data_IF_582286437634
#
_entry.id   IF_582286437634
#
_cell.length_a   1.000
_cell.length_b   1.000
_cell.length_c   1.000
_cell.angle_alpha   90.00
_cell.angle_beta   90.00
_cell.angle_gamma   90.00
#
_symmetry.space_group_name_H-M   'P 1'
#
loop_
_entity.id
_entity.type
_entity.pdbx_description
1 polymer ?
#
# COMPACT_ATOMS: atom_id res chain seq x y z
N UNK A 1 -5.14 11.07 54.48
CA UNK A 1 -5.03 10.67 53.03
C UNK A 1 -3.93 11.63 52.26
N UNK A 2 -3.04 11.61 52.48
CA UNK A 2 -2.03 12.46 51.70
C UNK A 2 -1.72 13.03 50.52
N UNK A 3 -1.96 14.31 50.52
CA UNK A 3 -2.36 14.86 49.13
C UNK A 3 -1.46 15.31 48.38
N UNK A 4 -0.41 14.43 48.23
CA UNK A 4 0.53 13.94 47.20
C UNK A 4 0.36 13.10 46.60
N UNK A 5 -0.32 11.65 46.74
CA UNK A 5 -0.34 11.04 45.67
C UNK A 5 -0.53 11.01 44.28
N UNK A 6 -0.25 10.88 43.46
CA UNK A 6 -0.64 11.06 41.70
C UNK A 6 -1.28 9.48 41.60
N UNK A 7 -2.32 9.39 41.06
CA UNK A 7 -2.78 8.25 40.34
C UNK A 7 -2.99 8.82 39.28
N UNK A 8 -3.00 7.31 37.95
CA UNK A 8 -3.60 6.95 36.84
C UNK A 8 -5.09 7.57 36.68
N UNK A 9 -5.73 8.38 35.56
CA UNK A 9 -6.83 8.55 35.02
C UNK A 9 -7.42 7.43 35.09
N UNK A 10 -8.82 7.69 35.52
CA UNK A 10 -9.64 6.27 35.92
C UNK A 10 -10.20 6.23 34.02
N UNK A 11 -10.06 6.54 33.19
CA UNK A 11 -10.22 5.90 31.95
C UNK A 11 -9.17 5.81 31.28
N UNK A 12 -8.39 5.59 31.85
CA UNK A 12 -7.02 4.92 31.75
C UNK A 12 -7.26 3.25 31.68
N UNK A 13 -6.96 2.35 31.37
CA UNK A 13 -8.13 0.81 32.12
C UNK A 13 -6.79 -0.41 31.93
N UNK A 14 -5.79 0.44 30.86
CA UNK A 14 -4.89 -0.96 30.11
C UNK A 14 -3.63 -0.04 29.35
N UNK A 15 -2.63 -1.11 30.12
CA UNK A 15 -1.31 -0.38 29.48
C UNK A 15 -1.19 0.02 28.30
N UNK A 16 -2.10 -0.80 27.29
CA UNK A 16 -2.25 -0.69 26.02
C UNK A 16 -2.90 0.76 25.71
N UNK A 17 -3.79 1.09 25.91
CA UNK A 17 -4.22 2.92 26.00
C UNK A 17 -3.35 3.59 26.48
N UNK A 18 -1.82 3.29 26.72
CA UNK A 18 -1.52 4.73 26.85
C UNK A 18 -1.34 5.55 26.04
N UNK A 19 -0.70 4.43 25.09
CA UNK A 19 -0.03 5.49 23.55
C UNK A 19 -1.21 6.38 23.52
N UNK A 20 -2.16 5.35 23.10
CA UNK A 20 -3.47 6.32 22.13
C UNK A 20 -4.01 7.40 23.23
N UNK A 21 -3.55 7.27 24.72
CA UNK A 21 -4.06 8.46 25.58
C UNK A 21 -3.06 9.58 25.09
N UNK A 22 -2.06 9.42 24.86
CA UNK A 22 -1.01 10.39 24.97
C UNK A 22 -1.11 11.03 23.53
N UNK A 23 -1.16 10.48 22.70
CA UNK A 23 -1.28 11.05 21.02
C UNK A 23 -2.51 11.55 20.99
N UNK A 24 -3.64 11.25 21.97
CA UNK A 24 -4.60 11.85 21.40
C UNK A 24 -4.76 13.06 22.66
N UNK A 25 -3.97 13.74 23.36
CA UNK A 25 -4.04 14.59 24.45
C UNK A 25 -4.06 15.77 23.43
N UNK A 26 -4.73 17.04 23.88
CA UNK A 26 -4.62 17.97 23.52
C UNK A 26 -3.28 19.16 23.75
N UNK A 27 -2.58 19.06 25.14
CA UNK A 27 -1.64 19.77 25.26
C UNK A 27 -0.44 18.93 24.31
N UNK A 28 -0.04 17.21 24.15
CA UNK A 28 0.85 17.15 23.62
C UNK A 28 0.85 17.91 21.90
N UNK A 29 -0.92 17.11 21.38
CA UNK A 29 -1.06 18.01 19.91
C UNK A 29 -0.42 19.73 19.50
N UNK A 30 -1.48 20.05 20.84
CA UNK A 30 -1.05 22.01 20.98
C UNK A 30 0.68 21.95 20.40
N UNK A 31 1.35 21.27 21.52
CA UNK A 31 2.99 21.76 21.77
C UNK A 31 3.60 21.18 20.08
N UNK A 32 3.34 20.23 19.60
CA UNK A 32 3.74 19.29 18.43
C UNK A 32 3.48 20.77 17.50
N UNK A 33 1.77 20.98 17.17
CA UNK A 33 1.99 21.81 16.37
C UNK A 33 2.41 23.55 16.85
N UNK A 34 2.58 23.68 17.84
CA UNK A 34 3.37 25.09 18.04
C UNK A 34 5.06 25.24 17.37
N UNK A 35 5.35 23.85 17.25
CA UNK A 35 6.59 23.71 17.33
C UNK A 35 6.90 23.40 15.43
N UNK A 36 5.84 23.20 15.06
CA UNK A 36 5.63 22.65 13.68
C UNK A 36 5.85 24.15 12.58
N UNK A 37 4.35 24.79 13.55
CA UNK A 37 4.36 25.87 13.04
C UNK A 37 5.56 27.53 13.32
N UNK A 38 6.33 27.43 14.16
CA UNK A 38 7.84 27.58 14.41
C UNK A 38 8.95 27.66 13.22
N UNK A 39 8.90 25.87 12.87
CA UNK A 39 9.65 25.71 11.77
C UNK A 39 8.92 26.00 10.56
N UNK A 40 7.89 26.17 10.29
CA UNK A 40 7.18 27.29 8.78
C UNK A 40 7.31 28.33 8.58
N UNK A 41 7.50 29.34 9.72
CA UNK A 41 7.71 30.33 10.07
C UNK A 41 8.81 30.91 9.85
N UNK A 42 9.57 30.18 10.48
CA UNK A 42 11.43 30.08 10.47
C UNK A 42 12.25 30.08 8.94
N UNK A 43 11.41 28.64 8.07
CA UNK A 43 11.47 28.28 6.80
C UNK A 43 11.04 29.67 5.53
N UNK A 44 10.35 30.26 5.72
CA UNK A 44 9.70 31.56 5.47
C UNK A 44 10.56 32.32 4.99
N UNK A 45 11.12 32.81 6.16
CA UNK A 45 12.11 33.65 6.30
C UNK A 45 13.43 33.72 6.10
N UNK A 46 13.91 32.41 6.05
CA UNK A 46 15.34 31.98 5.88
C UNK A 46 15.44 31.47 4.23
N UNK A 47 14.10 31.16 3.73
CA UNK A 47 14.54 29.84 2.49
C UNK A 47 15.21 31.35 1.24
N UNK A 48 15.26 32.63 1.39
CA UNK A 48 15.49 33.50 0.45
C UNK A 48 16.96 33.55 0.53
N UNK A 49 18.11 32.98 1.67
CA UNK A 49 19.47 32.60 1.88
C UNK A 49 19.69 31.02 0.50
N UNK A 50 18.49 29.98 0.51
CA UNK A 50 18.55 28.85 -0.54
C UNK A 50 18.76 29.87 -2.06
N UNK A 51 17.40 30.63 -2.79
CA UNK A 51 17.27 31.36 -3.43
C UNK A 51 18.84 32.38 -4.20
N UNK A 52 19.21 32.65 -3.16
CA UNK A 52 20.41 33.62 -3.46
C UNK A 52 21.85 32.50 -3.39
N UNK A 53 21.51 30.94 -3.45
CA UNK A 53 22.82 30.64 -3.23
C UNK A 53 23.48 30.02 -4.07
N UNK A 54 22.76 30.19 -5.89
CA UNK A 54 23.53 29.86 -7.09
C UNK A 54 24.42 31.19 -7.47
N UNK A 55 23.78 32.39 -7.22
CA UNK A 55 25.08 33.59 -7.05
C UNK A 55 25.98 33.55 -5.57
N UNK A 56 25.79 33.57 -4.52
CA UNK A 56 26.94 33.38 -3.58
C UNK A 56 27.66 32.08 -3.77
N UNK A 57 27.56 30.76 -3.71
CA UNK A 57 27.99 30.13 -3.97
C UNK A 57 28.84 29.55 -2.36
N UNK A 58 27.80 30.36 -1.52
CA UNK A 58 28.16 30.23 0.27
C UNK A 58 27.57 28.97 1.19
N UNK A 59 27.78 27.62 0.45
CA UNK A 59 27.45 26.88 1.36
C UNK A 59 27.77 26.47 2.20
N UNK A 60 28.87 26.81 3.10
CA UNK A 60 29.08 26.64 4.72
C UNK A 60 28.87 27.92 5.55
N UNK A 61 28.76 29.21 5.40
CA UNK A 61 28.06 30.23 5.65
C UNK A 61 26.68 29.83 6.04
N UNK A 62 25.26 29.34 4.38
CA UNK A 62 23.94 28.97 4.96
C UNK A 62 24.23 28.04 5.30
N UNK A 63 24.67 26.99 6.00
CA UNK A 63 24.83 26.03 6.86
C UNK A 63 25.13 26.26 8.15
N UNK A 64 25.92 26.88 8.29
CA UNK A 64 25.91 28.05 9.74
C UNK A 64 24.89 28.87 10.15
N UNK A 65 24.89 29.68 9.35
CA UNK A 65 23.64 30.76 9.40
C UNK A 65 22.09 29.82 9.85
N UNK A 66 21.66 28.64 9.29
CA UNK A 66 20.44 27.98 9.63
C UNK A 66 20.83 26.94 10.70
N UNK A 67 21.78 26.60 11.05
CA UNK A 67 22.16 25.91 12.69
C UNK A 67 21.76 27.00 13.76
N UNK A 68 22.16 27.90 13.76
CA UNK A 68 22.29 29.19 14.66
C UNK A 68 20.29 29.89 14.70
N UNK A 69 20.17 30.20 13.49
CA UNK A 69 18.91 30.64 13.41
C UNK A 69 17.73 29.77 13.57
N UNK A 70 17.95 28.83 13.57
CA UNK A 70 17.07 27.47 13.32
C UNK A 70 16.55 27.09 15.14
N UNK A 71 17.90 27.08 15.85
CA UNK A 71 18.27 26.65 16.79
C UNK A 71 17.57 27.55 17.81
N UNK A 72 17.57 28.86 17.73
CA UNK A 72 16.67 30.20 18.38
C UNK A 72 15.89 29.97 18.37
N UNK A 73 15.32 30.06 17.25
CA UNK A 73 13.50 30.26 17.07
C UNK A 73 13.26 28.42 17.77
N UNK A 74 13.86 27.34 17.73
CA UNK A 74 12.74 26.59 17.44
C UNK A 74 13.40 25.72 19.43
N UNK A 75 14.18 26.05 20.20
CA UNK A 75 14.93 25.98 21.63
C UNK A 75 13.34 26.68 22.38
N UNK A 76 13.03 27.83 22.29
CA UNK A 76 12.51 28.06 23.33
C UNK A 76 10.62 27.55 23.58
N UNK A 77 10.49 26.55 22.29
CA UNK A 77 9.38 25.84 22.35
C UNK A 77 9.57 24.78 23.59
N UNK A 78 10.58 24.01 24.02
CA UNK A 78 10.98 23.22 24.84
C UNK A 78 10.72 22.00 24.49
N UNK A 79 10.16 21.14 23.19
CA UNK A 79 9.27 19.99 22.86
C UNK A 79 10.63 19.34 22.79
N UNK A 80 11.97 20.15 22.32
CA UNK A 80 13.05 19.49 21.65
C UNK A 80 14.14 20.00 21.94
N UNK A 81 15.26 18.94 22.66
CA UNK A 81 16.47 19.40 24.03
C UNK A 81 17.59 20.30 22.69
N UNK A 82 18.48 21.39 22.89
CA UNK A 82 19.21 21.75 22.26
C UNK A 82 19.74 20.62 20.96
N UNK A 83 20.38 19.56 21.68
CA UNK A 83 20.94 18.68 20.50
C UNK A 83 20.05 17.91 19.55
N UNK A 84 19.22 17.73 20.28
CA UNK A 84 17.81 17.46 18.94
C UNK A 84 17.48 18.49 17.80
N UNK A 85 17.25 19.70 18.64
CA UNK A 85 16.87 20.64 17.32
C UNK A 85 18.33 21.18 16.53
N UNK A 86 19.50 21.06 16.95
CA UNK A 86 20.66 21.02 15.62
C UNK A 86 20.60 19.96 15.20
N UNK A 87 20.36 18.51 15.39
CA UNK A 87 20.04 17.51 14.65
C UNK A 87 18.99 16.87 13.68
N UNK A 88 18.07 17.80 13.53
CA UNK A 88 17.01 18.46 12.25
C UNK A 88 17.57 18.99 11.35
N UNK A 89 18.69 19.91 11.55
CA UNK A 89 19.43 20.43 10.47
C UNK A 89 20.40 19.83 10.14
N UNK A 90 21.21 19.44 11.05
CA UNK A 90 22.17 18.08 10.36
C UNK A 90 21.70 17.34 9.72
N UNK A 91 20.84 16.98 9.88
CA UNK A 91 20.20 15.87 8.95
C UNK A 91 19.36 16.08 7.88
N UNK A 92 18.99 17.05 7.76
CA UNK A 92 17.99 17.60 7.15
C UNK A 92 19.39 18.36 5.75
N UNK A 93 20.71 18.70 6.09
CA UNK A 93 21.69 19.36 5.25
C UNK A 93 22.64 18.14 4.79
N UNK A 94 22.78 16.83 6.19
CA UNK A 94 23.08 15.36 5.40
C UNK A 94 22.83 15.14 4.24
N UNK A 95 21.44 14.79 4.20
CA UNK A 95 20.44 14.13 3.39
C UNK A 95 20.51 15.26 1.72
N UNK A 96 20.23 16.12 1.56
CA UNK A 96 20.52 17.24 0.98
C UNK A 96 21.54 17.62 0.16
N UNK A 97 22.63 17.43 1.26
CA UNK A 97 23.95 17.40 1.01
C UNK A 97 24.77 16.09 0.15
N UNK A 98 24.95 15.79 1.48
CA UNK A 98 25.87 14.58 1.06
C UNK A 98 25.42 13.36 0.63
N UNK A 99 24.24 13.04 0.81
CA UNK A 99 23.22 11.54 0.21
C UNK A 99 23.01 11.98 -1.50
N UNK A 100 21.80 13.04 -1.63
CA UNK A 100 21.55 13.59 -2.90
C UNK A 100 22.23 14.74 -3.59
N UNK A 101 23.09 15.09 -2.65
CA UNK A 101 24.05 16.02 -3.50
C UNK A 101 23.13 17.27 -4.47
N UNK A 102 21.96 17.44 -3.54
CA UNK A 102 20.94 18.68 -4.43
C UNK A 102 21.62 20.00 -3.98
N UNK A 103 21.82 20.55 -2.74
CA UNK A 103 22.45 21.67 -2.13
C UNK A 103 23.97 22.12 -3.06
N UNK A 104 24.62 20.83 -3.66
CA UNK A 104 25.75 21.32 -4.23
C UNK A 104 25.13 21.20 -6.03
N UNK A 105 24.11 21.01 -6.27
CA UNK A 105 23.57 21.21 -7.43
C UNK A 105 22.87 22.21 -7.85
N UNK A 106 22.08 22.54 -6.56
CA UNK A 106 21.48 24.00 -6.66
C UNK A 106 22.60 24.82 -6.92
N UNK A 107 23.40 25.04 -5.60
CA UNK A 107 24.69 25.97 -5.85
C UNK A 107 25.17 26.07 -7.17
N UNK A 108 25.13 24.99 -7.80
CA UNK A 108 26.26 25.25 -9.33
C UNK A 108 25.38 25.47 -10.62
N UNK A 109 24.21 24.67 -10.42
CA UNK A 109 23.16 24.35 -11.59
C UNK A 109 22.04 25.37 -11.69
N UNK A 110 21.71 26.19 -10.51
CA UNK A 110 20.82 26.70 -9.95
C UNK A 110 19.11 25.83 -9.61
N UNK A 111 17.82 26.35 -9.71
CA UNK A 111 16.61 25.52 -9.51
C UNK A 111 16.30 25.01 -11.11
N UNK A 112 16.23 25.17 -11.74
CA UNK A 112 16.17 24.30 -13.17
C UNK A 112 16.78 23.39 -13.30
N UNK A 113 18.22 23.49 -12.76
CA UNK A 113 19.29 22.84 -13.36
C UNK A 113 19.03 21.55 -12.53
N UNK A 114 18.60 22.05 -11.20
CA UNK A 114 18.38 20.44 -10.11
C UNK A 114 17.19 19.71 -10.43
N UNK A 115 16.61 20.06 -10.73
CA UNK A 115 15.23 19.57 -11.40
C UNK A 115 15.27 18.50 -12.48
N UNK A 116 15.99 19.13 -13.72
CA UNK A 116 16.55 18.24 -14.80
C UNK A 116 17.57 17.30 -14.16
N UNK A 117 18.51 17.66 -13.64
CA UNK A 117 19.40 16.92 -12.76
C UNK A 117 18.89 15.11 -12.05
N UNK A 118 17.44 15.93 -11.15
CA UNK A 118 16.57 14.88 -10.54
C UNK A 118 16.27 14.14 -11.83
N UNK A 119 15.54 14.52 -12.93
CA UNK A 119 14.90 13.38 -13.84
C UNK A 119 16.28 12.71 -14.82
N UNK A 120 16.65 13.23 -14.69
CA UNK A 120 18.74 12.34 -15.51
C UNK A 120 18.42 11.44 -14.78
N UNK A 121 18.84 11.74 -13.44
CA UNK A 121 19.36 10.90 -12.71
C UNK A 121 18.06 9.19 -12.27
N UNK A 122 16.89 9.93 -12.45
CA UNK A 122 15.39 9.50 -12.14
C UNK A 122 15.71 8.32 -14.06
N UNK A 123 15.76 8.43 -14.97
CA UNK A 123 16.07 8.30 -16.66
C UNK A 123 16.67 7.31 -16.37
N UNK A 124 17.82 7.37 -15.87
CA UNK A 124 19.54 6.55 -15.99
C UNK A 124 19.37 5.62 -14.85
N UNK A 125 18.78 5.33 -14.36
CA UNK A 125 18.34 4.76 -13.50
C UNK A 125 17.36 3.65 -13.60
N UNK A 126 16.48 3.84 -14.76
CA UNK A 126 15.49 3.50 -15.09
C UNK A 126 15.72 2.61 -16.24
N UNK A 127 17.19 3.48 -16.98
CA UNK A 127 17.14 2.91 -18.11
C UNK A 127 18.16 1.33 -18.08
N UNK A 128 18.64 1.19 -17.06
CA UNK A 128 19.89 0.52 -16.43
C UNK A 128 19.15 -0.87 -16.30
N UNK A 129 18.98 -1.56 -17.21
CA UNK A 129 18.46 -2.98 -16.83
C UNK A 129 19.01 -3.93 -16.56
N UNK A 130 20.42 -3.55 -16.07
CA UNK A 130 21.46 -4.74 -15.07
C UNK A 130 20.36 -4.82 -14.10
N UNK A 131 20.12 -5.91 -13.18
CA UNK A 131 19.95 -5.59 -11.84
C UNK A 131 21.27 -4.85 -10.91
N UNK A 132 21.06 -4.09 -10.49
CA UNK A 132 21.56 -3.55 -9.65
C UNK A 132 21.40 -4.14 -8.58
N UNK A 133 23.32 -4.62 -8.12
CA UNK A 133 23.39 -5.33 -6.95
C UNK A 133 22.72 -4.83 -5.64
N UNK A 134 21.61 -6.00 -4.76
CA UNK A 134 20.64 -5.49 -3.96
C UNK A 134 21.26 -4.23 -3.12
N UNK A 135 21.32 -2.74 -3.39
CA UNK A 135 22.61 -2.40 -2.28
C UNK A 135 22.28 -0.49 -2.94
N UNK A 136 21.53 -0.49 -3.72
CA UNK A 136 21.55 1.12 -4.33
C UNK A 136 20.17 1.32 -3.67
N UNK A 137 19.77 2.02 -2.66
CA UNK A 137 19.05 3.23 -2.02
C UNK A 137 17.59 3.84 -2.54
N UNK A 138 18.28 4.01 -4.29
CA UNK A 138 17.98 4.67 -4.84
C UNK A 138 16.56 4.19 -5.34
N UNK A 139 14.99 4.79 -5.39
CA UNK A 139 14.35 3.95 -5.81
C UNK A 139 13.74 5.64 -6.58
N UNK A 140 13.76 5.23 -7.62
CA UNK A 140 13.64 6.23 -9.06
C UNK A 140 12.27 6.57 -8.95
N UNK A 141 11.19 5.69 -8.60
CA UNK A 141 10.07 5.97 -8.55
C UNK A 141 9.17 6.54 -8.05
N UNK A 142 9.82 6.59 -6.79
CA UNK A 142 9.50 6.90 -5.38
C UNK A 142 9.92 8.24 -4.80
N UNK A 143 11.04 8.45 -6.23
CA UNK A 143 12.04 10.33 -5.70
C UNK A 143 11.03 11.32 -6.09
N UNK A 144 11.43 12.00 -4.58
CA UNK A 144 10.70 13.42 -4.21
C UNK A 144 10.11 13.89 -5.60
N UNK A 145 10.32 14.67 -6.91
CA UNK A 145 9.87 15.05 -7.50
C UNK A 145 9.25 14.22 -8.57
N UNK A 146 8.91 13.17 -8.46
CA UNK A 146 8.05 12.40 -9.47
C UNK A 146 6.39 13.01 -8.29
N UNK A 147 6.14 12.74 -7.16
CA UNK A 147 4.72 12.80 -7.37
C UNK A 147 4.36 14.59 -6.89
N UNK A 148 5.47 15.68 -7.11
CA UNK A 148 5.73 16.67 -7.51
C UNK A 148 5.69 17.49 -9.13
N UNK A 149 6.14 16.92 -9.71
CA UNK A 149 5.80 17.00 -11.41
C UNK A 149 4.54 16.67 -12.26
N UNK A 150 4.38 15.13 -11.53
CA UNK A 150 3.45 14.75 -12.62
C UNK A 150 2.37 13.76 -11.29
N UNK A 151 1.61 14.65 -10.52
CA UNK A 151 0.52 14.05 -9.63
C UNK A 151 -0.64 13.31 -9.96
N UNK A 152 -1.04 14.01 -11.62
CA UNK A 152 -2.19 13.87 -12.20
C UNK A 152 -2.29 11.74 -12.42
N UNK A 153 -0.85 11.79 -13.48
CA UNK A 153 0.09 10.94 -13.64
C UNK A 153 -0.22 9.78 -12.61
N UNK A 154 0.57 9.93 -11.56
CA UNK A 154 0.33 9.23 -10.33
C UNK A 154 -1.03 8.31 -10.02
N UNK A 155 -1.89 9.43 -10.31
CA UNK A 155 -3.19 9.34 -9.98
C UNK A 155 -3.68 8.38 -10.72
N UNK A 156 -3.32 8.05 -12.02
CA UNK A 156 -3.93 7.21 -13.42
C UNK A 156 -3.13 5.86 -13.25
N UNK A 157 -1.98 6.03 -12.74
CA UNK A 157 -1.43 4.66 -12.62
C UNK A 157 -1.96 4.04 -11.48
N UNK A 158 -2.72 4.92 -10.32
CA UNK A 158 -2.64 4.04 -8.75
C UNK A 158 -4.62 3.77 -9.32
N UNK A 159 -5.32 4.45 -10.15
CA UNK A 159 -6.73 4.29 -10.40
C UNK A 159 -6.53 3.04 -11.17
N UNK A 160 -5.34 2.68 -12.15
CA UNK A 160 -5.24 1.44 -13.00
C UNK A 160 -4.93 0.21 -12.07
N UNK A 161 -3.79 0.04 -11.00
CA UNK A 161 -3.22 -0.72 -10.13
C UNK A 161 -4.38 -1.00 -9.40
N UNK A 162 -5.44 -0.09 -8.73
CA UNK A 162 -6.83 -0.32 -7.97
C UNK A 162 -8.14 -1.00 -9.06
N UNK A 163 -7.78 -0.90 -10.35
CA UNK A 163 -8.40 -1.54 -11.26
C UNK A 163 -8.42 -2.88 -11.83
N UNK A 164 -7.06 -3.27 -11.54
CA UNK A 164 -6.13 -4.68 -11.56
C UNK A 164 -6.90 -5.27 -10.66
N UNK A 165 -7.05 -4.73 -9.06
CA UNK A 165 -6.94 -5.27 -8.02
C UNK A 165 -8.47 -5.62 -8.21
N UNK A 166 -9.51 -5.12 -8.62
CA UNK A 166 -10.92 -5.63 -8.80
C UNK A 166 -10.88 -6.55 -9.45
N UNK A 167 -10.37 -6.35 -10.81
CA UNK A 167 -10.56 -7.14 -11.68
C UNK A 167 -10.07 -8.97 -10.91
N UNK A 168 -9.03 -8.99 -10.45
CA UNK A 168 -8.51 -9.84 -10.06
C UNK A 168 -9.32 -10.56 -8.40
N UNK A 169 -9.99 -9.54 -7.88
CA UNK A 169 -10.77 -10.03 -6.56
C UNK A 169 -12.37 -10.67 -7.64
N UNK A 170 -12.72 -9.75 -9.07
CA UNK A 170 -14.20 -10.39 -9.36
C UNK A 170 -13.48 -11.81 -10.04
N UNK A 171 -12.29 -11.97 -10.81
CA UNK A 171 -11.91 -13.41 -10.88
C UNK A 171 -11.99 -14.62 -9.99
N UNK A 172 -11.40 -14.09 -8.96
CA UNK A 172 -10.93 -14.85 -7.97
C UNK A 172 -12.09 -15.31 -7.11
N UNK A 173 -13.25 -14.13 -7.20
CA UNK A 173 -14.86 -14.58 -6.95
C UNK A 173 -15.75 -15.35 -7.73
N UNK A 174 -14.92 -15.56 -8.80
CA UNK A 174 -15.68 -16.18 -10.38
C UNK A 174 -15.66 -17.64 -9.77
N UNK A 175 -13.82 -17.66 -9.76
CA UNK A 175 -13.53 -18.81 -9.43
C UNK A 175 -13.51 -19.68 -7.86
N UNK A 176 -14.23 -18.75 -7.08
CA UNK A 176 -14.49 -19.72 -5.98
C UNK A 176 -16.11 -19.76 -6.20
N UNK A 177 -17.23 -19.39 -6.74
CA UNK A 177 -18.56 -19.44 -6.60
C UNK A 177 -19.48 -18.60 -5.72
N UNK A 178 -20.84 -18.97 -5.89
CA UNK A 178 -21.26 -18.04 -5.35
C UNK A 178 -21.72 -18.82 -3.89
N UNK A 179 -21.38 -19.95 -3.61
CA UNK A 179 -21.27 -20.73 -2.58
C UNK A 179 -19.93 -21.10 -1.87
N UNK A 180 -19.29 -19.98 -1.69
CA UNK A 180 -18.06 -20.16 -1.03
C UNK A 180 -17.83 -20.11 0.34
N UNK A 181 -18.40 -20.01 1.47
CA UNK A 181 -17.94 -20.37 2.54
C UNK A 181 -19.06 -21.52 3.49
N UNK A 182 -18.22 -22.83 3.35
CA UNK A 182 -18.36 -23.53 4.52
C UNK A 182 -17.76 -24.73 3.97
N UNK A 183 -16.38 -24.28 4.73
CA UNK A 183 -15.50 -25.25 5.39
C UNK A 183 -14.57 -26.74 3.85
N UNK A 184 -14.52 -26.56 3.46
CA UNK A 184 -14.28 -27.55 2.12
C UNK A 184 -13.30 -26.86 1.61
N UNK A 185 -12.23 -27.74 0.92
CA UNK A 185 -11.00 -27.03 -0.22
C UNK A 185 -11.80 -26.26 -1.52
N UNK A 186 -11.46 -24.83 -1.68
CA UNK A 186 -12.76 -24.40 -2.91
C UNK A 186 -12.26 -24.89 -4.00
N UNK A 187 -13.32 -25.73 -4.80
CA UNK A 187 -12.90 -26.30 -5.69
C UNK A 187 -13.45 -25.15 -7.10
N UNK A 188 -11.93 -24.73 -7.79
CA UNK A 188 -11.98 -23.70 -9.22
C UNK A 188 -13.01 -24.66 -9.97
N UNK A 189 -14.42 -23.44 -9.89
CA UNK A 189 -15.22 -23.84 -10.55
C UNK A 189 -15.13 -23.59 -12.04
N UNK A 190 -13.91 -22.56 -12.65
CA UNK A 190 -13.62 -22.07 -14.08
C UNK A 190 -12.69 -23.57 -14.45
N UNK A 191 -11.94 -24.39 -13.37
CA UNK A 191 -11.18 -25.21 -13.88
C UNK A 191 -12.08 -26.52 -14.49
N UNK A 192 -13.05 -26.62 -13.36
CA UNK A 192 -14.04 -27.88 -13.51
C UNK A 192 -15.51 -27.74 -14.77
N UNK A 193 -15.84 -26.73 -15.12
CA UNK A 193 -16.40 -26.57 -16.30
C UNK A 193 -15.33 -26.39 -17.60
N UNK A 194 -14.48 -25.92 -17.11
CA UNK A 194 -13.42 -26.13 -18.84
C UNK A 194 -12.84 -27.62 -18.80
N UNK A 195 -12.63 -28.54 -17.65
CA UNK A 195 -12.35 -30.08 -18.06
C UNK A 195 -13.74 -30.86 -18.60
N UNK A 196 -14.94 -30.24 -17.78
CA UNK A 196 -16.21 -30.58 -18.28
C UNK A 196 -16.44 -30.62 -19.66
N UNK A 197 -16.02 -29.39 -20.57
CA UNK A 197 -16.33 -28.58 -21.63
C UNK A 197 -14.83 -29.67 -22.35
N UNK A 198 -13.81 -30.13 -22.44
CA UNK A 198 -12.94 -30.79 -22.86
C UNK A 198 -13.64 -32.15 -23.43
N UNK A 199 -14.33 -33.07 -22.02
CA UNK A 199 -14.72 -34.34 -21.90
C UNK A 199 -15.69 -34.12 -23.29
N UNK A 200 -16.74 -33.21 -22.73
CA UNK A 200 -18.27 -33.09 -23.80
C UNK A 200 -17.58 -32.77 -25.17
N UNK A 201 -16.55 -32.27 -25.68
CA UNK A 201 -15.94 -31.82 -27.07
C UNK A 201 -15.42 -32.84 -27.12
N UNK A 202 -14.80 -33.85 -26.96
CA UNK A 202 -14.49 -34.99 -27.03
C UNK A 202 -15.47 -36.05 -27.31
N UNK A 203 -16.36 -36.25 -26.44
CA UNK A 203 -17.37 -37.44 -26.54
C UNK A 203 -18.12 -37.11 -27.61
N UNK A 204 -18.34 -35.95 -28.22
CA UNK A 204 -19.42 -35.52 -29.55
C UNK A 204 -18.60 -35.63 -30.58
N UNK A 205 -17.59 -35.33 -30.54
CA UNK A 205 -16.34 -35.09 -31.63
C UNK A 205 -16.55 -36.37 -33.33
N UNK A 206 -16.87 -37.44 -32.89
CA UNK A 206 -17.03 -39.08 -33.90
C UNK A 206 -18.14 -38.68 -34.05
N UNK A 207 -19.83 -38.19 -33.33
CA UNK A 207 -20.77 -38.49 -33.06
C UNK A 207 -21.04 -37.31 -34.37
N UNK A 208 -20.46 -36.20 -34.10
CA UNK A 208 -20.43 -34.89 -35.00
C UNK A 208 -20.15 -34.68 -36.00
N UNK A 209 -19.01 -35.81 -36.23
CA UNK A 209 -18.25 -35.69 -37.49
C UNK A 209 -19.64 -36.86 -38.48
N UNK A 210 -20.12 -37.95 -38.10
CA UNK A 210 -20.36 -38.87 -38.51
C UNK A 210 -22.30 -38.02 -39.17
N UNK A 211 -22.52 -37.05 -38.18
CA UNK A 211 -23.53 -35.95 -38.38
C UNK A 211 -23.40 -35.30 -39.53
N UNK A 212 -22.46 -34.64 -39.73
CA UNK A 212 -22.06 -33.45 -40.68
C UNK A 212 -21.72 -34.43 -42.18
N UNK A 213 -21.22 -35.83 -41.97
CA UNK A 213 -21.13 -36.79 -42.91
C UNK A 213 -22.52 -36.78 -43.11
N UNK A 214 -23.56 -37.51 -42.82
CA UNK A 214 -24.95 -38.26 -43.24
C UNK A 214 -25.66 -36.47 -43.65
N UNK A 215 -25.62 -35.50 -42.86
CA UNK A 215 -26.19 -33.75 -43.67
C UNK A 215 -24.97 -33.63 -44.73
N UNK A 216 -24.20 -34.00 -45.29
CA UNK A 216 -23.47 -33.77 -46.40
C UNK A 216 -24.11 -33.55 -48.43
N UNK A 217 -23.58 -32.56 -48.87
CA UNK A 217 -24.15 -32.53 -50.03
C UNK A 217 -24.53 -33.75 -50.51
N UNK A 218 -25.44 -33.40 -51.87
CA UNK A 218 -25.23 -35.06 -52.68
C UNK A 218 -24.26 -35.28 -53.48
N UNK A 219 -22.85 -34.51 -53.50
CA UNK A 219 -21.80 -34.77 -54.12
C UNK A 219 -20.98 -35.31 -53.12
N UNK A 220 -21.31 -35.45 -51.65
CA UNK A 220 -20.14 -36.36 -50.93
C UNK A 220 -21.06 -37.62 -50.40
N UNK A 221 -19.88 -38.85 -51.22
CA UNK A 221 -20.43 -40.01 -51.29
C UNK A 221 -20.52 -40.05 -49.47
N UNK A 222 -21.85 -41.05 -49.28
CA UNK A 222 -22.26 -41.47 -48.01
C UNK A 222 -23.44 -40.22 -47.07
N UNK A 223 -23.58 -39.20 -47.60
CA UNK A 223 -24.62 -38.78 -47.00
C UNK A 223 -25.97 -39.09 -47.76
N UNK A 224 -26.76 -38.53 -46.61
CA UNK A 224 -28.14 -39.29 -47.38
C UNK A 224 -28.88 -38.68 -48.64
N UNK A 225 -28.77 -37.49 -49.07
CA UNK A 225 -28.95 -36.31 -50.37
C UNK A 225 -27.99 -37.05 -51.40
N UNK A 226 -26.66 -37.56 -51.08
CA UNK A 226 -26.10 -38.62 -52.66
C UNK A 226 -26.73 -39.93 -53.02
N UNK A 227 -27.37 -40.97 -51.61
CA UNK A 227 -28.38 -41.76 -52.04
C UNK A 227 -29.39 -41.65 -52.62
N UNK A 228 -30.22 -40.19 -52.20
CA UNK A 228 -31.51 -40.03 -52.60
C UNK A 228 -31.28 -39.71 -53.99
N UNK A 229 -30.11 -39.07 -54.48
CA UNK A 229 -29.86 -38.49 -56.20
C UNK A 229 -29.28 -40.20 -56.62
N UNK A 230 -29.28 -40.82 -56.30
CA UNK A 230 -28.95 -42.29 -57.31
C UNK A 230 -30.31 -42.99 -57.14
N UNK A 231 -31.12 -43.14 -56.50
CA UNK A 231 -32.35 -44.13 -56.34
C UNK A 231 -31.89 -44.83 -55.12
N UNK A 232 -31.35 -44.67 -54.41
CA UNK A 232 -31.49 -45.87 -53.43
C UNK A 232 -32.04 -45.50 -52.45
N UNK A 233 -32.58 -46.70 -51.47
CA UNK A 233 -33.17 -46.60 -50.03
C UNK A 233 -32.59 -46.05 -49.37
N UNK A 234 -32.36 -44.53 -48.71
CA UNK A 234 -32.00 -43.90 -47.44
C UNK A 234 -32.82 -44.26 -46.10
N UNK A 235 -33.73 -44.70 -45.65
CA UNK A 235 -34.36 -45.67 -44.51
C UNK A 235 -33.56 -45.64 -43.63
N UNK A 236 -32.18 -46.66 -43.55
CA UNK A 236 -31.30 -46.36 -42.66
C UNK A 236 -30.19 -45.57 -42.60
N UNK A 237 -30.24 -45.00 -43.07
CA UNK A 237 -29.33 -43.89 -43.30
C UNK A 237 -30.05 -42.34 -42.16
N UNK A 238 -31.48 -42.27 -43.18
CA UNK A 238 -32.46 -41.16 -41.83
C UNK A 238 -32.83 -42.06 -40.36
N UNK A 239 -32.54 -43.41 -40.25
CA UNK A 239 -32.65 -43.91 -38.77
C UNK A 239 -31.38 -43.98 -37.67
N UNK A 240 -30.29 -43.76 -38.56
CA UNK A 240 -28.91 -43.47 -38.08
C UNK A 240 -28.43 -42.06 -37.92
N UNK A 241 -29.00 -40.97 -38.97
CA UNK A 241 -29.46 -39.73 -38.43
C UNK A 241 -29.96 -39.61 -37.27
N UNK A 242 -31.02 -39.45 -37.47
CA UNK A 242 -32.04 -39.83 -36.06
C UNK A 242 -31.49 -40.21 -34.56
N UNK A 243 -30.51 -40.88 -35.11
CA UNK A 243 -30.21 -41.81 -34.06
C UNK A 243 -28.33 -40.54 -33.00
N UNK A 244 -28.07 -40.33 -34.02
CA UNK A 244 -26.49 -39.60 -34.09
C UNK A 244 -27.30 -38.60 -33.55
N UNK A 245 -28.28 -37.68 -34.14
CA UNK A 245 -28.90 -36.73 -33.73
C UNK A 245 -29.64 -36.30 -32.40
N UNK A 246 -29.71 -37.49 -31.95
CA UNK A 246 -30.55 -37.69 -30.51
C UNK A 246 -29.09 -37.63 -29.92
N UNK A 247 -27.68 -38.05 -29.64
CA UNK A 247 -27.07 -37.75 -29.06
C UNK A 247 -26.10 -36.90 -29.20
N UNK A 248 -25.95 -36.07 -29.89
CA UNK A 248 -25.04 -34.87 -30.49
C UNK A 248 -25.90 -33.40 -30.25
N UNK A 249 -27.48 -33.46 -30.55
CA UNK A 249 -27.72 -32.21 -29.44
C UNK A 249 -28.25 -31.73 -28.26
N UNK A 250 -28.44 -32.93 -27.54
CA UNK A 250 -28.53 -32.69 -25.92
C UNK A 250 -26.80 -31.91 -25.76
N UNK A 251 -25.80 -32.47 -26.00
CA UNK A 251 -24.47 -32.70 -25.55
C UNK A 251 -24.26 -31.29 -26.30
N UNK A 252 -24.40 -31.09 -27.35
CA UNK A 252 -24.01 -29.11 -27.99
C UNK A 252 -24.38 -28.19 -27.39
N UNK A 253 -25.87 -28.57 -26.51
CA UNK A 253 -26.90 -27.94 -25.72
C UNK A 253 -25.84 -27.94 -24.56
N UNK A 254 -25.63 -28.47 -23.51
CA UNK A 254 -24.44 -28.76 -22.39
C UNK A 254 -23.04 -28.01 -22.71
N UNK A 255 -22.85 -27.84 -24.11
CA UNK A 255 -21.32 -27.56 -24.39
C UNK A 255 -22.13 -26.09 -24.61
N UNK A 256 -23.13 -25.64 -24.96
CA UNK A 256 -23.60 -23.73 -25.00
C UNK A 256 -23.48 -23.48 -23.80
N UNK A 257 -24.33 -24.01 -22.66
CA UNK A 257 -24.74 -23.41 -21.56
C UNK A 257 -23.17 -23.46 -20.87
N UNK A 258 -22.48 -24.73 -20.94
CA UNK A 258 -20.97 -24.12 -20.04
C UNK A 258 -20.19 -23.26 -20.86
N UNK A 259 -19.96 -22.68 -22.20
CA UNK A 259 -19.51 -21.80 -22.71
C UNK A 259 -20.32 -20.24 -22.11
N UNK A 260 -21.03 -20.08 -22.64
CA UNK A 260 -22.37 -19.24 -21.47
C UNK A 260 -21.30 -18.81 -20.11
N UNK A 261 -21.80 -19.70 -19.00
CA UNK A 261 -20.91 -19.74 -18.03
C UNK A 261 -19.63 -19.16 -17.85
N UNK A 262 -18.81 -19.75 -18.76
CA UNK A 262 -17.43 -19.48 -18.98
C UNK A 262 -17.59 -17.95 -19.58
N UNK A 263 -18.37 -17.27 -20.15
CA UNK A 263 -17.93 -16.03 -20.76
C UNK A 263 -17.63 -14.88 -20.32
N UNK A 264 -17.99 -14.61 -18.62
CA UNK A 264 -17.70 -13.48 -18.27
C UNK A 264 -16.56 -13.29 -17.61
N UNK A 265 -15.82 -14.96 -17.05
CA UNK A 265 -14.94 -15.08 -16.85
C UNK A 265 -13.92 -14.27 -18.29
N UNK A 266 -14.13 -15.14 -18.97
CA UNK A 266 -13.39 -14.76 -20.52
C UNK A 266 -12.97 -13.45 -20.31
N UNK A 267 -13.86 -12.51 -20.40
CA UNK A 267 -14.63 -11.25 -20.42
C UNK A 267 -13.33 -10.70 -19.28
N UNK A 268 -13.33 -10.86 -18.31
CA UNK A 268 -12.19 -10.50 -16.87
C UNK A 268 -11.28 -10.67 -17.16
N UNK A 269 -10.55 -12.25 -17.73
CA UNK A 269 -9.39 -12.92 -18.68
C UNK A 269 -8.39 -11.48 -19.17
N UNK A 270 -9.65 -11.12 -20.17
CA UNK A 270 -8.97 -10.05 -21.72
C UNK A 270 -9.25 -8.65 -20.67
N UNK A 271 -10.10 -8.77 -19.85
CA UNK A 271 -10.02 -7.29 -19.42
C UNK A 271 -8.63 -6.88 -18.75
N UNK A 272 -8.22 -8.04 -17.51
CA UNK A 272 -6.77 -8.36 -16.98
C UNK A 272 -5.75 -7.66 -17.74
N UNK A 273 -5.91 -8.54 -19.10
CA UNK A 273 -4.64 -8.39 -19.90
C UNK A 273 -4.28 -7.24 -20.57
N UNK A 274 -5.73 -6.38 -21.07
CA UNK A 274 -5.47 -5.33 -21.53
C UNK A 274 -4.48 -4.15 -20.41
N UNK A 275 -5.53 -4.00 -19.03
CA UNK A 275 -5.30 -3.16 -18.03
C UNK A 275 -3.78 -3.69 -17.83
N UNK A 276 -3.35 -4.40 -17.59
CA UNK A 276 -2.09 -5.24 -17.08
C UNK A 276 -1.05 -4.69 -18.32
N UNK A 277 -1.31 -4.51 -19.69
CA UNK A 277 -0.71 -4.73 -20.41
C UNK A 277 -0.84 -2.39 -20.13
N UNK A 278 -1.61 -1.46 -20.18
CA UNK A 278 -1.92 -0.54 -19.72
C UNK A 278 -1.04 -0.05 -18.76
N UNK A 279 -0.92 -0.61 -17.61
CA UNK A 279 -0.42 -0.19 -16.43
C UNK A 279 1.36 -0.13 -16.96
N UNK A 280 1.86 -0.99 -17.81
CA UNK A 280 3.09 -1.28 -18.03
C UNK A 280 3.15 -0.52 -19.32
N UNK A 281 2.78 0.35 -20.19
CA UNK A 281 2.57 1.45 -21.10
C UNK A 281 2.93 2.41 -20.63
N UNK A 282 2.09 2.76 -19.19
CA UNK A 282 2.19 3.99 -18.08
C UNK A 282 3.14 4.03 -17.79
N UNK A 283 4.00 2.95 -16.46
CA UNK A 283 5.30 2.60 -16.51
C UNK A 283 6.61 3.15 -17.33
N UNK A 284 6.61 3.00 -18.19
CA UNK A 284 7.39 3.22 -19.04
C UNK A 284 7.36 4.10 -19.68
N UNK A 285 6.32 4.91 -20.17
CA UNK A 285 6.06 6.15 -20.44
C UNK A 285 6.23 7.38 -19.21
N UNK A 286 6.27 7.23 -17.93
CA UNK A 286 6.76 7.99 -16.32
C UNK A 286 8.45 9.40 -16.78
N UNK A 287 9.00 8.41 -17.75
CA UNK A 287 10.21 9.21 -17.84
C UNK A 287 9.62 10.49 -19.02
N UNK A 288 9.24 10.01 -19.91
CA UNK A 288 9.01 10.79 -21.05
C UNK A 288 7.87 12.20 -20.25
N UNK A 289 6.68 11.85 -19.74
CA UNK A 289 6.21 12.73 -18.92
C UNK A 289 6.80 13.67 -17.87
N UNK A 290 7.72 12.78 -17.39
CA UNK A 290 9.06 13.77 -16.36
C UNK A 290 9.77 14.95 -16.72
N UNK A 291 10.03 14.24 -18.47
CA UNK A 291 10.56 15.04 -19.12
C UNK A 291 9.96 16.39 -19.65
N UNK A 292 8.91 15.74 -20.10
CA UNK A 292 8.09 17.16 -20.50
C UNK A 292 7.63 17.75 -19.63
N UNK A 293 7.36 17.35 -18.38
CA UNK A 293 7.20 18.38 -16.72
C UNK A 293 8.01 19.07 -16.86
N UNK A 294 9.54 18.67 -16.61
CA UNK A 294 10.43 19.31 -15.80
C UNK A 294 10.85 20.22 -17.12
N UNK A 295 10.57 20.82 -18.36
CA UNK A 295 11.14 20.99 -19.99
C UNK A 295 10.40 22.10 -19.51
N UNK A 296 8.66 22.33 -19.12
CA UNK A 296 7.44 22.70 -19.29
C UNK A 296 7.48 24.14 -18.03
N UNK A 297 8.54 23.76 -17.07
CA UNK A 297 8.90 24.68 -15.77
C UNK A 297 9.47 25.80 -15.89
N UNK A 298 9.05 26.93 -15.74
CA UNK A 298 9.64 28.16 -16.17
C UNK A 298 10.39 28.24 -14.86
N UNK A 299 11.41 29.18 -14.68
CA UNK A 299 12.69 29.36 -13.62
C UNK A 299 11.59 29.62 -12.08
N UNK A 300 11.11 30.77 -11.98
CA UNK A 300 10.16 30.85 -11.29
C UNK A 300 9.19 29.19 -10.15
N UNK A 301 8.46 28.93 -11.31
CA UNK A 301 8.06 27.70 -10.65
C UNK A 301 8.95 26.60 -10.07
N UNK A 302 9.84 26.50 -10.91
CA UNK A 302 11.41 25.28 -10.51
C UNK A 302 11.60 25.87 -9.32
N UNK A 303 11.66 27.24 -9.04
CA UNK A 303 12.17 27.66 -7.35
C UNK A 303 11.60 27.50 -6.57
N UNK A 304 9.67 27.29 -6.45
CA UNK A 304 8.92 27.11 -5.77
C UNK A 304 9.25 26.00 -5.08
N UNK A 305 8.90 24.79 -5.97
CA UNK A 305 8.67 23.70 -6.11
C UNK A 305 10.05 22.55 -5.64
N UNK A 306 11.39 23.60 -5.82
CA UNK A 306 12.61 22.93 -4.82
C UNK A 306 12.50 23.57 -3.44
N UNK A 307 11.71 25.13 -2.98
CA UNK A 307 11.76 25.70 -1.94
C UNK A 307 10.69 24.35 -1.34
N UNK A 308 9.41 24.22 -1.86
CA UNK A 308 8.34 23.50 -0.98
C UNK A 308 9.05 21.98 -0.85
N UNK A 309 9.96 21.43 -1.75
CA UNK A 309 10.11 20.38 -1.57
C UNK A 309 11.19 19.87 -0.35
N UNK A 310 11.89 21.25 -0.40
CA UNK A 310 13.27 21.22 1.27
C UNK A 310 12.22 21.32 2.17
N UNK A 311 11.18 22.44 2.31
CA UNK A 311 10.67 22.76 3.31
C UNK A 311 10.09 21.45 3.99
N UNK A 312 9.64 20.61 2.71
CA UNK A 312 8.71 18.79 3.00
C UNK A 312 9.51 18.35 3.66
N UNK A 313 11.06 18.30 3.41
CA UNK A 313 12.20 17.50 4.00
C UNK A 313 12.92 17.76 4.89
N UNK A 314 12.75 19.03 5.19
CA UNK A 314 12.89 19.42 6.45
C UNK A 314 11.78 19.60 7.55
N UNK A 315 10.33 19.23 7.30
CA UNK A 315 9.28 19.15 8.18
C UNK A 315 9.39 17.31 8.54
N UNK A 316 10.03 16.81 7.70
CA UNK A 316 10.19 15.24 7.75
C UNK A 316 11.15 14.42 8.93
N UNK A 317 12.36 15.57 8.56
CA UNK A 317 13.31 15.43 9.54
C UNK A 317 12.35 15.74 10.96
N UNK A 318 11.92 17.11 11.41
CA UNK A 318 11.71 17.45 12.35
C UNK A 318 10.10 16.24 12.98
N UNK A 319 9.96 15.90 12.27
CA UNK A 319 8.75 14.74 12.78
C UNK A 319 9.14 13.80 13.10
N UNK A 320 10.67 13.21 12.13
CA UNK A 320 10.99 12.02 13.08
C UNK A 320 11.61 12.01 14.69
N UNK A 321 12.21 13.31 14.48
CA UNK A 321 12.08 13.22 15.96
C UNK A 321 11.93 14.04 16.94
N UNK A 322 10.33 14.43 16.67
CA UNK A 322 9.17 14.28 17.61
C UNK A 322 8.29 13.18 18.20
N UNK A 323 8.46 12.58 16.51
CA UNK A 323 7.79 11.10 17.18
C UNK A 323 8.53 10.27 18.31
N UNK A 324 9.75 10.55 18.04
CA UNK A 324 10.90 9.35 19.34
C UNK A 324 11.15 10.09 19.86
N UNK A 325 10.35 11.59 20.28
CA UNK A 325 10.63 12.31 21.34
C UNK A 325 9.19 11.82 22.36
N UNK A 326 8.20 11.77 21.45
CA UNK A 326 6.70 11.04 21.99
C UNK A 326 6.52 9.66 22.49
N UNK A 327 7.85 8.24 21.67
CA UNK A 327 7.64 7.11 22.01
C UNK A 327 8.66 7.43 23.25
N UNK A 328 9.56 8.03 24.10
CA UNK A 328 10.19 8.18 25.07
C UNK A 328 8.87 9.07 26.21
N UNK A 329 8.35 9.51 25.84
CA UNK A 329 6.82 9.97 26.92
C UNK A 329 6.13 8.67 26.99
N UNK A 330 5.96 8.31 25.57
CA UNK A 330 5.12 7.00 26.07
C UNK A 330 5.67 5.31 26.93
N UNK A 331 6.64 5.54 26.77
CA UNK A 331 7.54 3.96 27.48
C UNK A 331 8.24 4.76 28.91
N UNK A 332 7.78 6.34 29.10
CA UNK A 332 8.00 6.74 30.67
C UNK A 332 6.58 6.19 31.35
N UNK A 333 5.66 6.72 30.65
CA UNK A 333 3.75 6.55 31.85
C UNK A 333 3.95 5.23 31.21
N UNK A 334 4.26 4.06 30.41
CA UNK A 334 3.96 2.77 30.44
C UNK A 334 5.36 2.13 31.17
N UNK A 335 6.35 2.73 31.83
CA UNK A 335 6.86 2.48 32.66
C UNK A 335 6.41 2.97 34.52
N UNK A 336 6.05 3.62 34.43
CA UNK A 336 4.91 3.90 35.98
C UNK A 336 3.63 3.48 35.81
N UNK A 337 2.95 3.06 34.84
CA UNK A 337 1.99 1.99 35.02
C UNK A 337 2.31 0.58 35.50
N UNK A 338 3.41 0.07 34.81
CA UNK A 338 3.92 -1.22 35.14
C UNK A 338 4.47 -1.16 36.78
N UNK A 339 4.89 -0.40 37.22
CA UNK A 339 5.26 -0.18 38.60
C UNK A 339 4.25 0.48 39.58
N UNK A 340 3.05 1.22 39.51
CA UNK A 340 2.27 1.71 40.17
C UNK A 340 0.71 1.90 40.30
N UNK A 341 0.05 0.84 38.90
CA UNK A 341 -0.93 0.85 38.36
C UNK A 341 -1.54 0.08 40.11
N UNK A 342 -1.33 -0.90 40.24
CA UNK A 342 -1.41 -1.58 41.65
C UNK A 342 -1.23 -0.47 42.59
N UNK A 343 -2.23 0.29 43.15
CA UNK A 343 -1.85 1.23 44.39
C UNK A 343 -1.66 0.44 45.70
N UNK A 344 -0.98 1.40 46.17
CA UNK A 344 -0.74 0.71 47.91
C UNK A 344 -2.05 0.22 48.41
N UNK A 345 -2.69 1.27 48.05
CA UNK A 345 -4.53 0.58 48.92
C UNK A 345 -5.07 -0.75 48.09
N UNK A 346 -5.07 -1.02 46.96
CA UNK A 346 -5.23 -1.96 46.34
C UNK A 346 -4.90 -3.17 47.36
N UNK A 347 -3.19 -3.07 47.01
CA UNK A 347 -2.22 -4.60 47.80
C UNK A 347 -2.59 -4.20 49.15
N UNK A 348 -2.66 -3.22 49.61
CA UNK A 348 -2.79 -3.48 51.58
C UNK A 348 -4.42 -4.48 52.13
N UNK A 349 -5.46 -3.43 50.66
CA UNK A 349 -6.98 -4.47 50.97
C UNK A 349 -6.54 -5.74 50.73
N UNK A 350 -5.76 -6.18 49.47
CA UNK A 350 -5.33 -7.40 49.75
C UNK A 350 -4.82 -8.08 50.09
N UNK A 351 -4.63 -7.60 50.80
CA UNK A 351 -3.31 -8.24 51.86
C UNK A 351 -4.48 -8.51 53.49
N UNK A 352 -5.22 -7.56 53.69
CA UNK A 352 -6.35 -7.58 54.64
C UNK A 352 -7.41 -9.02 54.28
N UNK A 353 -7.72 -9.04 52.90
CA UNK A 353 -8.68 -9.98 52.72
C UNK A 353 -7.98 -10.89 53.03
N UNK A 354 -6.90 -11.38 52.39
CA UNK A 354 -5.87 -12.70 52.56
C UNK A 354 -5.58 -13.11 53.71
N UNK A 355 -5.21 -11.80 54.91
CA UNK A 355 -5.30 -11.97 56.31
C UNK A 355 -6.18 -12.21 57.23
N UNK A 356 -7.40 -12.11 56.44
CA UNK A 356 -9.21 -12.21 56.97
C UNK A 356 -9.47 -13.78 57.33
N UNK A 357 -8.71 -14.38 55.75
CA UNK A 357 -9.10 -15.69 54.82
C UNK A 357 -8.18 -16.72 56.07
N UNK A 358 -6.67 -16.23 55.57
CA UNK A 358 -6.39 -16.87 56.60
C UNK A 358 -6.66 -17.36 57.73
N UNK A 359 -7.02 -16.49 58.68
CA UNK A 359 -7.50 -15.97 59.98
C UNK A 359 -8.61 -17.13 60.28
N UNK A 360 -9.57 -16.84 59.56
CA UNK A 360 -10.92 -18.07 59.33
C UNK A 360 -10.07 -19.75 59.27
N UNK A 361 -9.13 -19.44 58.16
CA UNK A 361 -8.72 -21.28 58.30
C UNK A 361 -7.77 -21.32 59.15
N UNK A 362 -6.96 -20.51 60.20
CA UNK A 362 -6.39 -21.46 61.26
C UNK A 362 -7.68 -21.11 62.71
N UNK A 363 -8.45 -20.70 62.55
CA UNK A 363 -9.76 -20.77 63.61
C UNK A 363 -10.30 -22.09 63.33
N UNK A 364 -10.50 -21.91 62.05
CA UNK A 364 -11.37 -23.39 61.41
C UNK A 364 -10.09 -24.80 61.80
N UNK A 365 -9.24 -24.81 61.49
CA UNK A 365 -7.81 -26.43 62.37
C UNK A 365 -7.17 -25.84 63.67
N UNK A 366 -8.42 -24.94 64.43
CA UNK A 366 -7.80 -24.77 66.27
C UNK A 366 -6.23 -24.13 66.05
N UNK A 367 -6.07 -23.18 65.33
CA UNK A 367 -4.18 -22.76 65.57
C UNK A 367 -4.85 -21.40 66.11
N UNK A 368 -5.93 -20.87 65.92
CA UNK A 368 -6.13 -19.70 66.12
C UNK A 368 -7.28 -19.22 67.80
N UNK A 369 -6.91 -18.59 68.95
CA UNK A 369 -7.70 -18.54 69.56
C UNK A 369 -8.54 -17.80 69.30
N UNK A 370 -10.27 -18.16 69.27
CA UNK A 370 -11.32 -17.33 69.34
C UNK A 370 -11.13 -16.32 70.80
N UNK A 371 -11.32 -15.23 70.57
CA UNK A 371 -11.61 -14.18 71.68
C UNK A 371 -12.66 -14.86 71.77
N UNK A 372 -13.13 -15.11 73.34
CA UNK A 372 -14.43 -15.21 74.00
C UNK A 372 -15.22 -13.52 74.64
#
# INVERSE_FOLDING_TARGET
MEEEYLDFQSNLTERSGIKQFIEADAGVQQQEEKLRQATLNWWKQHQQRLIDLPQTKQLMELRKEFLQTFEAVVRPIGLLNRFKTMGVIVSWWEDAYEVSADLKRLANLGFKGLIDSWVDTIRDALEDTEPQKSGSKFDPLNHKIVPALVPDYLQDLSDTEAEIATLEQEKEAFEQGEEGEEDGEAVDIVKQLGDQLKELKYSIKEPQKRLKELLGSARKKGSIAYHQNQGDDTTELEQQLANVQSKVVPIEKQIAEIEQKLQPYGEIVENLKEVRKRLRELKAALVEELEAASSALSEVEAQVLVLDLFEADLLTQLERYVSEHRQIVIAAVENWWDKYQVTLGEIEKEEEEVNRELGEMLRGLGYAKTDL
#
